data_IF_344625346715
#
_entry.id   IF_344625346715
#
_cell.length_a   1.000
_cell.length_b   1.000
_cell.length_c   1.000
_cell.angle_alpha   90.00
_cell.angle_beta   90.00
_cell.angle_gamma   90.00
#
_symmetry.space_group_name_H-M   'P 1'
#
loop_
_entity.id
_entity.type
_entity.pdbx_description
1 polymer ?
#
# COMPACT_ATOMS: atom_id res chain seq x y z
N UNK A 1 -0.18 21.22 -15.26
CA UNK A 1 0.26 19.77 -15.01
C UNK A 1 1.27 18.49 -15.58
N UNK A 2 0.73 18.44 -17.12
CA UNK A 2 1.33 17.57 -18.03
C UNK A 2 3.04 17.44 -18.29
N UNK A 3 3.46 19.02 -18.40
CA UNK A 3 4.77 19.40 -18.68
C UNK A 3 5.46 19.47 -16.94
N UNK A 4 4.85 19.59 -15.97
CA UNK A 4 5.52 19.10 -14.73
C UNK A 4 5.94 17.29 -14.26
N UNK A 5 4.20 16.57 -14.70
CA UNK A 5 4.15 15.29 -14.88
C UNK A 5 5.78 14.53 -15.95
N UNK A 6 5.40 15.67 -16.99
CA UNK A 6 6.55 15.03 -17.55
C UNK A 6 8.19 14.94 -17.51
N UNK A 7 8.22 15.95 -16.63
CA UNK A 7 9.60 16.86 -16.03
C UNK A 7 9.99 15.77 -14.69
N UNK A 8 9.16 15.45 -14.43
CA UNK A 8 9.52 14.08 -13.39
C UNK A 8 9.25 12.91 -13.79
N UNK A 9 8.86 12.43 -14.83
CA UNK A 9 9.34 11.08 -15.33
C UNK A 9 10.31 10.87 -16.28
N UNK A 10 10.25 12.30 -16.97
CA UNK A 10 11.80 11.92 -18.34
C UNK A 10 13.14 12.66 -17.20
N UNK A 11 12.81 13.39 -16.21
CA UNK A 11 13.91 13.73 -15.28
C UNK A 11 15.05 12.88 -14.53
N UNK A 12 14.04 11.88 -14.11
CA UNK A 12 14.52 11.10 -13.07
C UNK A 12 16.01 10.33 -12.73
N UNK A 13 16.54 10.78 -13.75
CA UNK A 13 17.83 10.22 -14.61
C UNK A 13 18.95 11.48 -15.48
N UNK A 14 18.28 12.73 -14.98
CA UNK A 14 19.31 13.75 -15.41
C UNK A 14 19.68 13.90 -16.71
N UNK A 15 18.60 13.10 -17.57
CA UNK A 15 18.30 13.09 -19.21
C UNK A 15 17.30 14.81 -19.81
N UNK A 16 16.70 15.32 -18.68
CA UNK A 16 16.34 16.31 -19.24
C UNK A 16 17.10 17.63 -18.72
N UNK A 17 17.72 17.50 -17.30
CA UNK A 17 18.82 18.53 -17.31
C UNK A 17 19.77 17.86 -16.12
N UNK A 18 20.87 17.98 -16.94
CA UNK A 18 21.98 16.91 -15.55
C UNK A 18 21.84 17.72 -14.26
N UNK A 19 21.85 19.17 -14.39
CA UNK A 19 21.28 19.64 -12.97
C UNK A 19 20.19 19.62 -11.76
N UNK A 20 19.41 19.13 -12.41
CA UNK A 20 17.69 18.67 -11.43
C UNK A 20 17.67 17.22 -11.35
N UNK A 21 17.28 16.39 -10.94
CA UNK A 21 16.72 15.31 -10.51
C UNK A 21 14.76 15.20 -10.98
N UNK A 22 14.67 16.56 -10.43
CA UNK A 22 13.27 16.91 -10.45
C UNK A 22 12.26 15.76 -9.08
N UNK A 23 13.07 15.38 -8.07
CA UNK A 23 12.48 13.94 -7.08
C UNK A 23 11.56 14.91 -6.00
N UNK A 24 11.42 16.40 -5.41
CA UNK A 24 10.75 17.24 -4.30
C UNK A 24 9.22 17.15 -6.06
N UNK A 25 9.23 16.93 -6.91
CA UNK A 25 7.65 17.15 -7.76
C UNK A 25 7.23 16.16 -7.08
N UNK A 26 7.09 15.12 -6.37
CA UNK A 26 6.67 13.99 -5.64
C UNK A 26 5.83 14.33 -5.17
N UNK A 27 6.35 15.53 -3.63
CA UNK A 27 5.63 16.03 -3.36
C UNK A 27 4.48 16.93 -3.55
N UNK A 28 5.02 17.61 -4.62
CA UNK A 28 3.92 18.32 -5.31
C UNK A 28 2.89 17.36 -5.72
N UNK A 29 2.49 16.39 -6.35
CA UNK A 29 1.53 15.59 -6.64
C UNK A 29 0.67 15.29 -5.75
N UNK A 30 1.63 14.99 -4.32
CA UNK A 30 0.69 14.22 -3.35
C UNK A 30 -0.21 15.28 -2.50
N UNK A 31 0.81 16.33 -2.33
CA UNK A 31 -0.04 17.47 -2.16
C UNK A 31 -1.18 17.62 -2.88
N UNK A 32 -1.30 18.16 -4.29
CA UNK A 32 -2.51 18.04 -5.16
C UNK A 32 -3.13 16.81 -4.89
N UNK A 33 -3.09 15.53 -4.85
CA UNK A 33 -3.54 14.42 -4.75
C UNK A 33 -4.85 14.67 -3.18
N UNK A 34 -4.65 15.67 -2.23
CA UNK A 34 -5.25 15.71 -0.97
C UNK A 34 -6.63 16.35 -1.55
N UNK A 35 -6.64 17.06 -2.70
CA UNK A 35 -7.92 17.57 -2.68
C UNK A 35 -8.49 16.82 -4.20
N UNK A 36 -10.10 16.50 -4.51
CA UNK A 36 -11.02 15.97 -4.70
C UNK A 36 -10.66 16.21 -6.60
N UNK A 37 -10.47 17.47 -6.85
CA UNK A 37 -9.86 17.47 -8.51
C UNK A 37 -8.13 17.21 -8.62
N UNK A 38 -7.55 16.90 -7.59
CA UNK A 38 -6.11 16.24 -7.90
C UNK A 38 -6.43 14.76 -8.38
N UNK A 39 -7.19 14.61 -7.20
CA UNK A 39 -7.53 12.77 -7.27
C UNK A 39 -8.24 12.58 -8.69
N UNK A 40 -9.32 13.20 -9.12
CA UNK A 40 -10.12 13.02 -10.22
C UNK A 40 -9.05 13.15 -11.59
N UNK A 41 -7.83 14.07 -11.43
CA UNK A 41 -6.93 14.74 -12.50
C UNK A 41 -5.93 13.17 -12.53
N UNK A 42 -5.49 12.63 -11.63
CA UNK A 42 -4.61 11.41 -11.50
C UNK A 42 -5.43 9.79 -12.35
N UNK A 43 -6.64 10.19 -11.44
CA UNK A 43 -7.17 8.32 -11.90
C UNK A 43 -8.36 8.76 -13.00
N UNK A 44 -8.01 9.82 -14.00
CA UNK A 44 -9.01 9.98 -14.96
C UNK A 44 -8.31 10.09 -16.34
N UNK A 45 -8.16 8.87 -17.06
CA UNK A 45 -7.83 8.96 -18.52
C UNK A 45 -7.67 10.93 -19.00
N UNK A 46 -6.35 10.82 -19.73
CA UNK A 46 -6.14 12.26 -20.33
C UNK A 46 -5.60 12.00 -22.05
N UNK A 47 -6.71 12.65 -22.13
CA UNK A 47 -7.04 13.27 -24.19
C UNK A 47 -5.17 13.34 -24.71
N UNK A 48 -4.74 14.17 -23.99
CA UNK A 48 -3.23 15.03 -24.85
C UNK A 48 -2.09 13.67 -24.87
N UNK A 49 -2.42 12.39 -23.90
CA UNK A 49 -1.25 11.83 -23.66
C UNK A 49 -1.79 10.21 -23.81
N UNK A 50 -2.49 10.47 -25.37
CA UNK A 50 -2.96 8.85 -25.44
C UNK A 50 -3.79 8.35 -24.59
N UNK A 51 -4.27 9.12 -23.80
CA UNK A 51 -5.88 8.77 -22.85
C UNK A 51 -5.10 7.43 -21.67
N UNK A 52 -3.81 7.95 -21.41
CA UNK A 52 -2.73 7.66 -20.29
C UNK A 52 -3.75 8.00 -19.25
N UNK A 53 -3.71 7.37 -17.53
CA UNK A 53 -4.32 7.65 -16.69
C UNK A 53 -3.10 8.18 -15.71
N UNK A 54 -2.89 9.49 -15.26
CA UNK A 54 -1.47 9.60 -14.78
C UNK A 54 -1.02 9.10 -13.07
N UNK A 55 -1.39 8.37 -12.75
CA UNK A 55 -1.24 7.57 -11.75
C UNK A 55 -0.13 6.45 -12.18
N UNK A 56 -0.43 6.02 -13.43
CA UNK A 56 0.65 4.97 -13.80
C UNK A 56 2.08 5.25 -13.87
N UNK A 57 2.37 6.79 -14.38
CA UNK A 57 3.56 7.53 -14.59
C UNK A 57 4.29 7.62 -13.35
N UNK A 58 3.95 7.99 -11.82
CA UNK A 58 3.93 7.80 -10.92
C UNK A 58 4.91 6.46 -10.31
N UNK A 59 3.63 5.41 -10.24
CA UNK A 59 3.53 4.00 -9.04
C UNK A 59 5.24 3.39 -9.36
N UNK A 60 5.91 3.47 -11.34
CA UNK A 60 6.54 2.49 -10.91
C UNK A 60 7.68 3.43 -10.16
N UNK A 61 8.00 4.79 -9.34
CA UNK A 61 9.20 5.23 -8.91
C UNK A 61 8.65 4.48 -7.39
N UNK A 62 7.90 3.45 -7.24
CA UNK A 62 7.99 3.25 -5.83
C UNK A 62 9.40 2.90 -5.43
N UNK A 63 9.81 2.18 -6.03
CA UNK A 63 11.24 1.36 -5.79
C UNK A 63 12.85 2.29 -6.44
N UNK A 64 12.11 3.69 -6.41
CA UNK A 64 13.32 4.47 -7.23
C UNK A 64 14.13 4.69 -5.93
N UNK A 65 15.68 4.57 -6.81
CA UNK A 65 16.83 4.89 -5.56
C UNK A 65 16.56 6.50 -4.60
N UNK A 66 15.69 7.55 -5.07
CA UNK A 66 15.89 8.23 -3.90
C UNK A 66 14.69 8.02 -3.09
N UNK A 67 15.17 8.36 -1.76
CA UNK A 67 14.08 8.12 -0.94
C UNK A 67 12.44 9.61 -1.44
N UNK A 68 13.02 10.57 -1.53
CA UNK A 68 12.25 11.46 -1.85
C UNK A 68 11.01 11.32 -2.57
N UNK A 69 11.46 10.66 -3.70
CA UNK A 69 10.52 10.20 -4.79
C UNK A 69 9.79 9.27 -4.19
N UNK A 70 10.01 7.87 -3.46
CA UNK A 70 9.30 6.91 -3.30
C UNK A 70 8.31 7.50 -2.06
N UNK A 71 8.78 8.71 -1.09
CA UNK A 71 7.80 9.10 -0.33
C UNK A 71 6.83 9.41 -0.66
N UNK A 72 7.22 10.83 -1.38
CA UNK A 72 6.14 11.15 -1.99
C UNK A 72 4.72 10.60 -3.07
N UNK A 73 5.81 9.39 -4.01
CA UNK A 73 5.14 8.90 -4.62
C UNK A 73 4.37 8.02 -3.64
N UNK A 74 4.11 7.45 -2.98
CA UNK A 74 3.70 6.68 -1.82
C UNK A 74 2.35 7.16 -0.93
N UNK A 75 2.81 8.39 -0.52
CA UNK A 75 1.59 9.34 -0.23
C UNK A 75 0.91 9.68 -1.60
N UNK A 76 1.12 10.17 -2.93
CA UNK A 76 0.39 10.35 -3.75
C UNK A 76 -0.68 9.23 -4.16
N UNK A 77 -0.35 7.85 -3.69
CA UNK A 77 -1.24 6.58 -4.19
C UNK A 77 -1.96 6.68 -2.91
N UNK A 78 -1.65 6.63 -1.69
CA UNK A 78 -2.54 6.50 -0.73
C UNK A 78 -3.48 7.68 -1.09
N UNK A 79 -3.32 8.75 -1.35
CA UNK A 79 -4.39 10.37 -1.35
C UNK A 79 -4.93 9.92 -2.94
N UNK A 80 -4.85 9.32 -3.32
CA UNK A 80 -5.33 9.13 -4.62
C UNK A 80 -7.07 7.94 -4.02
N UNK A 81 -5.87 6.71 -3.46
CA UNK A 81 -7.27 5.63 -2.55
C UNK A 81 -8.09 6.07 -1.54
N UNK A 82 -8.55 7.62 -1.33
CA UNK A 82 -9.65 8.03 -0.69
C UNK A 82 -10.67 8.43 -1.68
N UNK A 83 -10.07 8.44 -2.99
CA UNK A 83 -11.24 7.98 -4.02
C UNK A 83 -11.62 6.40 -3.55
N UNK A 84 -12.99 5.96 -3.71
CA UNK A 84 -13.44 4.84 -3.45
C UNK A 84 -14.14 4.08 -4.35
N UNK A 85 -14.29 5.45 -5.46
CA UNK A 85 -14.99 5.05 -6.71
C UNK A 85 -14.24 4.48 -7.91
N UNK A 86 -12.87 5.06 -7.65
CA UNK A 86 -11.56 4.87 -8.19
C UNK A 86 -10.84 3.49 -7.97
N UNK A 87 -11.19 2.75 -6.55
CA UNK A 87 -10.59 1.75 -6.51
C UNK A 87 -10.84 0.37 -7.74
N UNK A 88 -11.61 0.10 -8.17
CA UNK A 88 -11.85 -1.10 -9.67
C UNK A 88 -10.96 -0.36 -9.97
N UNK A 89 -10.63 0.99 -10.54
CA UNK A 89 -9.72 1.01 -11.67
C UNK A 89 -8.31 1.27 -11.59
N UNK A 90 -7.70 1.12 -10.23
CA UNK A 90 -6.45 1.15 -9.56
C UNK A 90 -5.98 -0.38 -9.56
N UNK A 91 -6.92 -1.11 -9.22
CA UNK A 91 -6.82 -2.38 -8.57
C UNK A 91 -6.54 -3.63 -10.54
N UNK A 92 -7.29 -2.88 -11.05
CA UNK A 92 -7.66 -3.14 -12.43
C UNK A 92 -6.11 -3.78 -13.28
N UNK A 93 -5.33 -5.15 -13.49
CA UNK A 93 -4.05 -5.26 -13.99
C UNK A 93 -4.04 -4.48 -15.44
N UNK A 94 -5.45 -4.43 -16.49
CA UNK A 94 -5.36 -3.74 -17.82
C UNK A 94 -5.52 -2.09 -17.55
N UNK A 95 -5.82 -2.07 -16.61
CA UNK A 95 -5.78 -0.16 -16.21
C UNK A 95 -4.31 0.19 -15.39
N UNK A 96 -4.52 0.62 -14.37
CA UNK A 96 -3.67 1.02 -13.54
C UNK A 96 -2.52 -0.29 -13.06
N UNK A 97 -2.89 -1.18 -12.64
CA UNK A 97 -2.39 -2.35 -12.01
C UNK A 97 -1.19 -1.98 -10.73
N UNK A 98 -2.19 -1.18 -9.67
CA UNK A 98 -1.49 -0.82 -8.82
C UNK A 98 -1.06 -1.56 -7.95
N UNK A 99 -1.44 -2.57 -7.77
CA UNK A 99 -1.20 -3.96 -6.58
C UNK A 99 0.33 -4.03 -6.70
N UNK A 100 1.06 -4.80 -7.41
CA UNK A 100 2.43 -4.52 -7.70
C UNK A 100 3.41 -3.64 -6.85
N UNK A 101 3.26 -2.32 -7.21
CA UNK A 101 3.97 -1.27 -6.89
C UNK A 101 3.55 -0.94 -4.89
N UNK A 102 2.64 -1.79 -5.05
CA UNK A 102 2.40 -1.45 -3.32
C UNK A 102 3.12 -2.59 -2.65
N UNK A 103 2.81 -3.85 -3.16
CA UNK A 103 3.58 -5.05 -2.24
C UNK A 103 4.84 -5.05 -2.92
N UNK A 104 5.35 -4.89 -3.64
CA UNK A 104 6.32 -4.63 -3.99
C UNK A 104 7.74 -4.41 -2.87
N UNK A 105 7.58 -2.95 -2.72
CA UNK A 105 8.25 -2.47 -1.27
C UNK A 105 7.78 -2.54 0.25
N UNK A 106 6.78 -3.89 -0.01
CA UNK A 106 6.63 -4.55 1.53
C UNK A 106 7.16 -5.86 1.66
N UNK A 107 8.37 -6.28 0.47
CA UNK A 107 8.37 -8.00 0.54
C UNK A 107 10.62 -7.55 0.21
N UNK A 108 10.30 -8.28 1.33
CA UNK A 108 12.51 -8.93 0.79
C UNK A 108 12.45 -10.22 0.17
N UNK A 109 13.47 -10.61 0.14
CA UNK A 109 14.18 -11.81 -0.02
C UNK A 109 13.85 -12.96 0.52
N UNK A 110 12.87 -12.98 1.65
CA UNK A 110 12.41 -14.37 2.32
C UNK A 110 11.58 -14.88 1.39
N UNK A 111 11.42 -16.37 1.79
CA UNK A 111 11.34 -17.45 0.94
C UNK A 111 9.47 -17.75 1.39
N UNK A 112 8.46 -17.67 0.15
CA UNK A 112 6.86 -17.87 0.76
C UNK A 112 7.23 -19.75 0.64
N UNK A 113 6.03 -20.03 1.45
CA UNK A 113 5.54 -21.53 1.06
C UNK A 113 4.74 -21.68 -0.05
N UNK A 114 4.78 -22.77 -0.92
CA UNK A 114 4.36 -22.79 -2.20
C UNK A 114 2.84 -22.30 -2.37
N UNK A 115 1.84 -22.87 -1.26
CA UNK A 115 0.54 -22.40 -0.37
C UNK A 115 0.26 -21.23 -0.92
N UNK A 116 1.08 -20.27 -0.04
CA UNK A 116 1.13 -18.46 0.09
C UNK A 116 1.28 -18.10 -1.55
N UNK A 117 2.57 -18.83 -1.81
CA UNK A 117 2.48 -18.04 -3.30
C UNK A 117 1.58 -18.57 -4.40
N UNK A 118 1.02 -19.67 -4.48
CA UNK A 118 -0.12 -20.11 -5.10
C UNK A 118 -1.41 -18.86 -4.83
N UNK A 119 -1.51 -17.61 -6.36
CA UNK A 119 -2.47 -17.04 -5.93
C UNK A 119 -2.18 -15.97 -6.04
N UNK A 120 -0.76 -15.58 -5.48
CA UNK A 120 0.23 -14.35 -5.62
C UNK A 120 0.52 -13.41 -7.21
N UNK A 121 0.31 -12.54 -7.24
CA UNK A 121 0.36 -12.12 -8.98
C UNK A 121 1.92 -12.09 -9.35
N UNK A 122 2.05 -12.10 -10.65
CA UNK A 122 3.52 -12.46 -11.05
C UNK A 122 4.29 -12.06 -10.22
N UNK A 123 4.05 -10.58 -10.62
CA UNK A 123 5.94 -9.43 -10.16
C UNK A 123 5.74 -9.84 -9.06
N UNK A 124 4.96 -10.51 -8.17
CA UNK A 124 5.43 -10.81 -7.20
C UNK A 124 6.26 -11.76 -6.75
N UNK A 125 6.08 -12.86 -7.42
CA UNK A 125 6.50 -14.30 -7.16
C UNK A 125 8.31 -14.20 -7.72
N UNK A 126 8.81 -15.51 -7.07
CA UNK A 126 10.02 -15.19 -7.63
C UNK A 126 11.04 -14.20 -7.66
N UNK A 127 11.22 -13.42 -6.25
CA UNK A 127 11.86 -12.38 -6.28
C UNK A 127 13.30 -12.87 -6.01
N UNK A 128 14.45 -12.06 -6.28
CA UNK A 128 15.37 -12.35 -6.43
C UNK A 128 15.88 -12.28 -4.82
N UNK A 129 17.03 -12.65 -4.31
CA UNK A 129 17.48 -13.12 -3.10
C UNK A 129 18.41 -11.91 -2.28
N UNK A 130 18.39 -11.10 -3.35
CA UNK A 130 18.72 -9.64 -2.98
C UNK A 130 17.79 -8.95 -2.90
N UNK A 131 16.23 -9.21 -3.58
CA UNK A 131 15.29 -8.35 -2.96
C UNK A 131 15.69 -7.74 -1.43
N UNK A 132 15.28 -6.76 -1.49
CA UNK A 132 15.33 -5.76 0.17
C UNK A 132 13.76 -5.06 -0.05
N UNK A 133 13.45 -5.20 1.26
CA UNK A 133 11.71 -4.36 1.75
C UNK A 133 12.26 -2.97 2.07
N UNK A 134 11.23 -2.26 1.44
CA UNK A 134 11.64 -0.44 1.78
C UNK A 134 12.23 -0.23 3.12
N UNK A 135 13.34 0.23 3.08
CA UNK A 135 14.20 0.96 4.52
C UNK A 135 13.73 1.30 5.17
N UNK A 136 12.45 2.60 4.58
CA UNK A 136 11.90 3.81 5.53
C UNK A 136 10.82 3.09 6.06
N UNK A 137 10.84 3.00 7.48
CA UNK A 137 9.67 2.63 8.07
C UNK A 137 7.97 3.56 7.68
N UNK A 138 8.28 5.03 7.42
CA UNK A 138 7.28 5.72 6.89
C UNK A 138 6.88 5.56 6.16
N UNK A 139 7.09 5.17 4.94
CA UNK A 139 7.28 4.72 3.15
C UNK A 139 6.02 2.99 3.49
N UNK A 140 7.07 2.40 4.21
CA UNK A 140 5.94 1.05 4.33
C UNK A 140 4.84 1.20 5.35
N UNK A 141 4.76 1.90 6.02
CA UNK A 141 3.70 2.38 6.95
C UNK A 141 2.06 3.28 5.50
N UNK A 142 2.93 4.03 4.94
CA UNK A 142 2.20 4.67 3.97
C UNK A 142 1.34 3.36 2.89
N UNK A 143 2.47 2.72 2.65
CA UNK A 143 1.97 1.23 1.84
C UNK A 143 1.24 0.65 2.64
N UNK A 144 1.05 -0.02 3.87
CA UNK A 144 -0.01 -0.46 4.29
C UNK A 144 -1.35 0.08 5.20
N UNK A 145 -1.25 1.47 5.04
CA UNK A 145 -2.57 2.16 5.43
C UNK A 145 -3.06 2.42 3.87
N UNK A 146 -2.05 2.46 2.68
CA UNK A 146 -2.96 2.05 1.25
C UNK A 146 -3.64 1.00 0.73
N UNK A 147 -3.26 0.20 1.48
CA UNK A 147 -3.47 -1.64 1.50
C UNK A 147 -4.97 -1.31 2.25
N UNK A 148 -5.32 -0.68 3.34
CA UNK A 148 -6.33 -0.54 4.26
C UNK A 148 -7.31 0.28 3.43
N UNK A 149 -6.70 1.49 3.08
CA UNK A 149 -7.92 2.28 2.17
C UNK A 149 -8.86 1.13 1.09
N UNK A 150 -7.97 0.03 0.63
CA UNK A 150 -8.67 -0.70 -0.44
C UNK A 150 -9.42 -1.10 0.20
N UNK A 151 -9.13 -1.79 1.16
CA UNK A 151 -10.12 -2.57 2.04
C UNK A 151 -12.01 -2.38 2.15
N UNK A 152 -12.21 -0.92 2.00
CA UNK A 152 -13.03 0.11 1.89
C UNK A 152 -14.10 -0.87 1.62
N UNK A 153 -14.06 -1.40 0.47
CA UNK A 153 -15.14 -2.28 -0.43
C UNK A 153 -15.24 -3.74 -0.26
N UNK A 154 -16.19 -4.58 -0.08
CA UNK A 154 -15.72 -6.09 -0.05
C UNK A 154 -15.08 -6.42 -1.50
N UNK A 155 -16.04 -5.67 -2.97
CA UNK A 155 -14.97 -6.95 -4.28
C UNK A 155 -13.67 -6.68 -3.96
N UNK A 156 -13.38 -5.47 -3.43
CA UNK A 156 -11.82 -4.92 -3.02
C UNK A 156 -11.08 -5.89 -1.82
N UNK A 157 -11.31 -6.10 -1.07
CA UNK A 157 -11.05 -7.52 -0.02
C UNK A 157 -10.88 -8.46 -1.36
N UNK A 158 -12.09 -8.83 -1.73
CA UNK A 158 -11.80 -10.27 -2.59
C UNK A 158 -10.79 -10.28 -3.58
N UNK A 159 -10.21 -9.31 -3.71
CA UNK A 159 -9.62 -9.00 -4.94
C UNK A 159 -7.97 -9.71 -4.25
N UNK A 160 -8.11 -8.45 -2.99
CA UNK A 160 -6.82 -8.78 -2.02
C UNK A 160 -6.52 -9.79 -1.45
N UNK A 161 -7.81 -10.73 -1.09
CA UNK A 161 -7.56 -12.10 -0.80
C UNK A 161 -6.98 -13.71 -1.84
N UNK A 162 -7.96 -12.75 -3.13
CA UNK A 162 -7.41 -13.32 -4.30
C UNK A 162 -6.27 -14.14 -4.90
N UNK A 163 -5.18 -12.44 -4.61
CA UNK A 163 -3.88 -12.28 -4.72
C UNK A 163 -3.16 -12.40 -3.84
N UNK A 164 -3.38 -13.09 -2.55
CA UNK A 164 -2.53 -13.25 -1.31
C UNK A 164 -1.83 -11.99 -0.86
N UNK A 165 -2.56 -11.14 -0.63
CA UNK A 165 -1.73 -10.42 0.50
C UNK A 165 -1.60 -10.22 1.78
N UNK A 166 -2.25 -11.12 2.87
CA UNK A 166 -1.90 -11.57 3.44
C UNK A 166 -0.84 -12.24 4.42
N UNK A 167 -0.20 -13.33 3.38
CA UNK A 167 1.37 -13.42 3.46
C UNK A 167 1.91 -12.33 3.20
N UNK A 168 1.81 -11.41 2.68
CA UNK A 168 3.08 -10.49 2.03
C UNK A 168 3.19 -9.27 3.76
N UNK A 169 1.91 -9.11 3.95
CA UNK A 169 1.61 -8.40 5.30
C UNK A 169 1.88 -9.04 6.78
N UNK A 170 1.83 -10.19 6.69
CA UNK A 170 2.41 -11.23 7.60
C UNK A 170 4.06 -10.98 7.93
N UNK A 171 4.62 -11.70 6.60
CA UNK A 171 6.44 -11.52 6.42
C UNK A 171 6.34 -9.89 6.74
N UNK A 172 6.05 -9.26 6.77
CA UNK A 172 6.39 -7.72 6.88
C UNK A 172 6.20 -7.36 8.40
N UNK A 173 5.40 -7.91 9.07
CA UNK A 173 5.23 -7.19 10.62
C UNK A 173 5.95 -8.65 10.89
N UNK A 174 6.07 -9.53 10.81
CA UNK A 174 7.94 -9.99 11.21
C UNK A 174 8.96 -9.69 11.30
N UNK A 175 9.22 -8.76 10.53
CA UNK A 175 10.65 -8.55 9.76
C UNK A 175 10.83 -6.89 10.20
N UNK A 176 9.95 -6.62 10.82
CA UNK A 176 10.00 -5.27 10.84
C UNK A 176 9.78 -5.03 12.48
N UNK A 177 10.39 -4.03 12.84
CA UNK A 177 10.77 -3.42 14.89
C UNK A 177 9.97 -2.29 15.08
N UNK A 178 9.43 -1.89 14.31
CA UNK A 178 8.77 -0.19 14.34
C UNK A 178 7.19 -0.57 14.84
N UNK A 179 7.14 0.07 15.94
CA UNK A 179 5.38 -0.49 16.63
C UNK A 179 4.12 0.05 15.66
N UNK A 180 4.34 1.52 14.79
CA UNK A 180 3.71 1.84 14.06
C UNK A 180 3.40 1.15 12.75
N UNK A 181 4.35 0.58 12.41
CA UNK A 181 4.19 -0.52 11.25
C UNK A 181 3.81 -1.66 11.74
N UNK A 182 3.91 -2.01 12.67
CA UNK A 182 3.08 -3.13 13.37
C UNK A 182 1.84 -3.37 13.45
N UNK A 183 1.01 -2.07 13.98
CA UNK A 183 -0.23 -1.46 13.98
C UNK A 183 -0.75 -1.31 12.72
N UNK A 184 -0.01 -0.61 11.55
CA UNK A 184 -0.94 -0.80 9.92
C UNK A 184 -0.67 -1.89 9.86
N UNK A 185 -0.07 -2.88 9.77
CA UNK A 185 -0.27 -4.53 9.58
C UNK A 185 -1.48 -5.13 10.02
N UNK A 186 -1.38 -4.96 11.58
CA UNK A 186 -2.62 -5.62 11.86
C UNK A 186 -3.72 -5.30 11.35
N UNK A 187 -3.90 -3.51 11.49
CA UNK A 187 -4.86 -3.46 11.08
C UNK A 187 -5.43 -3.67 9.59
N UNK A 188 -4.54 -3.57 8.89
CA UNK A 188 -4.78 -4.45 7.49
C UNK A 188 -5.41 -5.97 7.66
N UNK A 189 -4.30 -6.68 8.34
CA UNK A 189 -4.92 -7.97 8.69
C UNK A 189 -6.33 -8.46 8.92
N UNK A 190 -6.77 -7.35 9.87
CA UNK A 190 -8.19 -7.50 10.75
C UNK A 190 -9.04 -7.62 9.98
N UNK A 191 -9.12 -6.56 8.79
CA UNK A 191 -10.12 -6.39 7.81
C UNK A 191 -9.90 -7.25 6.63
N UNK A 192 -8.67 -7.66 6.26
CA UNK A 192 -8.87 -8.65 5.28
C UNK A 192 -9.14 -10.01 5.70
N UNK A 193 -9.04 -10.16 6.75
CA UNK A 193 -9.76 -11.77 7.76
C UNK A 193 -10.88 -11.84 8.13
N UNK A 194 -11.51 -10.53 8.40
CA UNK A 194 -13.14 -10.30 9.01
C UNK A 194 -13.81 -11.18 7.63
N UNK A 195 -14.41 -11.92 8.04
CA UNK A 195 -15.35 -13.05 7.55
C UNK A 195 -16.81 -12.01 7.43
N UNK A 196 -17.15 -12.27 6.12
CA UNK A 196 -18.59 -11.48 6.24
C UNK A 196 -19.71 -12.21 6.43
N UNK A 197 -20.56 -12.18 6.68
CA UNK A 197 -21.59 -12.83 6.57
C UNK A 197 -22.58 -13.46 5.37
N UNK A 198 -22.65 -15.17 6.22
CA UNK A 198 -22.37 -15.84 4.81
C UNK A 198 -21.74 -17.29 4.65
N UNK A 199 -20.33 -16.39 5.23
CA UNK A 199 -19.03 -16.67 4.36
C UNK A 199 -18.13 -18.21 5.72
N UNK A 200 -19.54 -18.56 6.63
CA UNK A 200 -18.96 -19.61 7.15
C UNK A 200 -17.88 -20.43 7.01
N UNK A 201 -17.31 -20.94 6.56
CA UNK A 201 -16.84 -22.30 6.16
C UNK A 201 -16.07 -22.06 5.18
N UNK A 202 -14.85 -21.33 4.55
CA UNK A 202 -13.94 -21.18 3.25
C UNK A 202 -12.97 -21.10 3.32
N UNK A 203 -12.65 -20.44 4.73
CA UNK A 203 -11.14 -20.18 5.13
C UNK A 203 -9.96 -20.81 5.83
N UNK A 204 -8.94 -21.10 4.89
CA UNK A 204 -8.19 -22.25 5.59
C UNK A 204 -8.04 -21.94 6.73
N UNK A 205 -7.36 -23.17 7.38
CA UNK A 205 -7.26 -23.41 9.08
C UNK A 205 -6.40 -21.59 9.79
N UNK A 206 -5.12 -21.68 9.28
CA UNK A 206 -4.04 -20.81 9.05
C UNK A 206 -4.68 -19.03 9.62
N UNK A 207 -5.87 -19.47 8.12
CA UNK A 207 -6.24 -17.74 8.30
C UNK A 207 -6.84 -17.76 9.82
N UNK A 208 -7.85 -18.90 10.11
CA UNK A 208 -8.78 -18.92 10.98
C UNK A 208 -7.98 -18.53 12.93
N UNK A 209 -6.59 -19.35 12.62
CA UNK A 209 -5.52 -19.46 14.16
C UNK A 209 -5.75 -17.58 14.43
N UNK A 210 -5.10 -17.04 12.69
CA UNK A 210 -4.37 -15.54 12.84
C UNK A 210 -5.51 -14.62 12.98
N UNK A 211 -6.76 -15.18 13.13
CA UNK A 211 -7.90 -14.04 12.94
C UNK A 211 -8.41 -13.93 14.35
N UNK A 212 -7.93 -15.23 15.30
CA UNK A 212 -8.47 -15.24 16.40
C UNK A 212 -7.52 -14.47 17.45
N UNK A 213 -6.10 -14.93 16.55
CA UNK A 213 -4.71 -14.21 17.77
C UNK A 213 -5.09 -12.19 17.30
N UNK A 214 -5.46 -11.61 16.39
CA UNK A 214 -5.76 -10.43 16.06
C UNK A 214 -6.71 -10.41 17.13
N UNK A 215 -8.02 -10.32 17.21
CA UNK A 215 -9.12 -10.30 18.57
C UNK A 215 -8.26 -10.85 20.28
N UNK A 216 -7.44 -11.08 20.19
CA UNK A 216 -7.12 -11.47 21.67
C UNK A 216 -6.03 -10.13 21.90
N UNK A 217 -5.29 -9.87 21.11
CA UNK A 217 -4.34 -8.44 21.11
C UNK A 217 -5.31 -7.44 21.24
N UNK A 218 -6.54 -7.27 20.42
CA UNK A 218 -7.24 -5.81 21.06
C UNK A 218 -7.98 -5.89 22.88
N UNK A 219 -8.20 -7.52 22.72
CA UNK A 219 -8.91 -7.53 23.78
C UNK A 219 -7.46 -7.02 25.04
N UNK A 220 -6.85 -7.23 25.07
CA UNK A 220 -5.21 -7.09 25.86
C UNK A 220 -5.09 -5.73 25.98
N UNK A 221 -5.61 -4.71 25.21
CA UNK A 221 -4.90 -3.29 24.92
C UNK A 221 -5.84 -2.98 24.82
N UNK A 222 -7.27 -2.92 25.28
CA UNK A 222 -8.04 -2.68 26.26
C UNK A 222 -8.40 -2.49 27.64
N UNK A 223 -7.64 -3.65 27.99
CA UNK A 223 -7.10 -3.80 29.58
C UNK A 223 -5.95 -2.73 30.26
N UNK A 224 -5.40 -2.24 29.55
CA UNK A 224 -4.32 -1.79 30.31
C UNK A 224 -4.33 -0.49 30.29
N UNK A 225 -5.33 0.25 29.63
CA UNK A 225 -5.69 2.07 29.44
C UNK A 225 -7.04 1.78 30.77
N UNK A 226 -7.26 1.26 31.40
CA UNK A 226 -8.60 1.89 32.40
C UNK A 226 -7.57 1.95 33.61
N UNK A 227 -6.57 1.99 34.42
CA UNK A 227 -5.71 2.29 35.21
C UNK A 227 -5.14 3.73 35.63
N UNK A 228 -5.08 4.47 34.66
CA UNK A 228 -4.14 5.54 35.02
C UNK A 228 -5.49 6.32 35.75
N UNK A 229 -5.24 6.49 37.18
CA UNK A 229 -6.02 7.37 38.14
C UNK A 229 -5.84 8.47 37.95
N UNK A 230 -6.97 9.27 37.64
CA UNK A 230 -6.85 10.95 37.99
C UNK A 230 -6.58 11.41 39.31
N UNK A 231 -5.57 11.78 39.97
CA UNK A 231 -5.12 12.92 40.98
C UNK A 231 -5.85 14.28 41.01
N UNK A 232 -6.57 14.68 41.28
CA UNK A 232 -7.39 15.90 41.50
C UNK A 232 -6.35 16.35 42.18
N UNK A 233 -6.05 17.57 42.27
CA UNK A 233 -5.04 18.35 42.72
C UNK A 233 -6.11 19.61 43.68
N UNK A 234 -6.24 20.22 44.60
CA UNK A 234 -6.91 21.37 45.38
C UNK A 234 -6.02 22.74 45.31
#
# INVERSE_FOLDING_TARGET
>A
MDQLMDCFVKGAEGRFNPHADYDYLSYLFADMAKHASGRAYLTTPQPYDADIIPITKLIVFTEHKSTIRRRGVASTIKNVCFDVDAHPALMDGDKVNLLPYILLPLMGGEEYADEDTEGMLDEVQLLPPDKVREPENDIVKTHLETLLLLTTTRPAREVLRAIKVYPIVRETHLHVEDDDVREAADRVVQIIMRKEEGEEEDLPPEMREAANGARQITANGEEEDEDEQVVTIL
#
